data_IF_328154188749
#
_entry.id   IF_328154188749
#
_cell.length_a   1.000
_cell.length_b   1.000
_cell.length_c   1.000
_cell.angle_alpha   90.00
_cell.angle_beta   90.00
_cell.angle_gamma   90.00
#
_symmetry.space_group_name_H-M   'P 1'
#
loop_
_entity.id
_entity.type
_entity.pdbx_description
1 polymer ?
#
# COMPACT_ATOMS: atom_id res chain seq x y z
N UNK A 1 -17.20 -1.09 4.14
CA UNK A 1 -15.07 -0.30 3.56
C UNK A 1 -14.57 -0.04 4.99
N UNK A 2 -14.04 -0.22 5.54
CA UNK A 2 -12.80 0.30 6.18
C UNK A 2 -11.51 0.98 5.72
N UNK A 3 -11.52 2.40 6.17
CA UNK A 3 -10.34 3.20 6.36
C UNK A 3 -9.58 3.65 7.05
N UNK A 4 -7.98 3.32 6.93
CA UNK A 4 -7.38 3.58 7.57
C UNK A 4 -6.35 4.63 7.65
N UNK A 5 -6.06 5.74 8.16
CA UNK A 5 -5.19 6.78 8.07
C UNK A 5 -3.63 6.43 8.48
N UNK A 6 -2.49 6.54 7.44
CA UNK A 6 -1.19 6.53 7.41
C UNK A 6 -0.52 7.12 8.43
N UNK A 7 -0.30 8.44 8.58
CA UNK A 7 0.02 8.93 9.41
C UNK A 7 -0.69 8.29 10.67
N UNK A 8 -1.69 8.47 11.00
CA UNK A 8 -2.62 8.21 12.41
C UNK A 8 -2.25 6.88 12.74
N UNK A 9 -2.52 6.16 12.12
CA UNK A 9 -2.81 4.31 12.50
C UNK A 9 -1.42 3.40 12.26
N UNK A 10 -0.91 4.13 11.16
CA UNK A 10 0.49 2.89 11.00
C UNK A 10 1.45 3.65 10.27
N UNK A 11 2.11 4.29 11.20
CA UNK A 11 3.29 5.31 10.66
C UNK A 11 4.27 4.58 10.05
N UNK A 12 4.99 5.05 9.07
CA UNK A 12 6.13 4.22 8.65
C UNK A 12 5.58 3.11 7.11
N UNK A 13 4.13 2.71 7.46
CA UNK A 13 3.71 1.55 6.60
C UNK A 13 4.05 1.93 5.17
N UNK A 14 4.24 3.46 4.53
CA UNK A 14 4.36 3.84 2.79
C UNK A 14 5.92 3.12 3.05
N UNK A 15 6.32 3.61 3.79
CA UNK A 15 8.13 3.44 3.39
C UNK A 15 8.11 1.73 3.15
N UNK A 16 7.79 0.89 4.06
CA UNK A 16 7.47 -0.17 4.01
C UNK A 16 7.63 -1.01 2.98
N UNK A 17 6.04 -0.57 2.35
CA UNK A 17 5.63 -0.39 0.89
C UNK A 17 6.53 -0.36 -0.17
N UNK A 18 7.37 0.51 -0.03
CA UNK A 18 8.22 0.92 -0.96
C UNK A 18 9.92 0.04 -1.19
N UNK A 19 9.94 -0.45 0.29
CA UNK A 19 10.89 -1.67 0.43
C UNK A 19 10.53 -2.50 -0.24
N UNK A 20 9.78 -3.13 0.09
CA UNK A 20 8.89 -4.50 -0.58
C UNK A 20 9.01 -4.55 -1.82
N UNK A 21 8.43 -3.12 -2.51
CA UNK A 21 8.86 -3.00 -3.87
C UNK A 21 9.65 -3.14 -4.67
N UNK A 22 10.81 -1.90 -4.62
CA UNK A 22 12.32 -2.24 -4.68
C UNK A 22 13.10 -3.22 -4.63
N UNK A 23 12.30 -4.41 -3.35
CA UNK A 23 13.00 -5.79 -3.69
C UNK A 23 12.52 -6.95 -4.66
N UNK A 24 11.29 -6.22 -5.30
CA UNK A 24 10.61 -6.85 -6.04
C UNK A 24 11.04 -7.50 -6.85
N UNK A 25 11.71 -6.74 -7.88
CA UNK A 25 11.83 -6.91 -9.13
C UNK A 25 11.23 -6.66 -10.60
N UNK A 26 9.66 -6.52 -9.53
CA UNK A 26 8.91 -6.05 -10.65
C UNK A 26 8.55 -4.38 -11.25
N UNK A 27 8.22 -4.01 -12.24
CA UNK A 27 7.76 -3.06 -12.51
C UNK A 27 6.66 -1.95 -12.13
N UNK A 28 6.65 -0.76 -11.37
CA UNK A 28 5.47 -0.27 -10.27
C UNK A 28 4.53 -0.25 -11.24
N UNK A 29 4.09 0.11 -12.86
CA UNK A 29 3.65 0.31 -13.40
C UNK A 29 2.31 -1.10 -13.41
N UNK A 30 2.96 -2.56 -13.23
CA UNK A 30 2.57 -3.87 -13.52
C UNK A 30 1.83 -3.95 -12.37
N UNK A 31 2.61 -4.06 -10.93
CA UNK A 31 2.16 -3.79 -9.44
C UNK A 31 1.12 -2.86 -9.21
N UNK A 32 1.06 -2.16 -10.05
CA UNK A 32 -0.16 -1.17 -9.73
C UNK A 32 -1.26 -1.48 -10.24
N UNK A 33 -1.11 -2.01 -11.73
CA UNK A 33 -2.06 -2.91 -12.06
C UNK A 33 -2.92 -3.79 -11.83
N UNK A 34 -1.97 -4.91 -11.02
CA UNK A 34 -2.57 -5.87 -10.61
C UNK A 34 -3.20 -5.76 -9.12
N UNK A 35 -2.56 -4.28 -8.69
CA UNK A 35 -3.44 -3.91 -7.32
C UNK A 35 -4.45 -2.70 -7.64
N UNK A 36 -5.16 -2.71 -8.61
CA UNK A 36 -6.45 -1.57 -9.37
C UNK A 36 -6.02 -0.59 -8.69
N UNK A 37 -4.93 -0.18 -8.76
CA UNK A 37 -4.59 1.60 -8.58
C UNK A 37 -3.60 1.97 -9.23
N UNK A 38 -3.62 3.63 -9.97
CA UNK A 38 -2.65 4.18 -10.61
C UNK A 38 -1.11 3.96 -9.80
N UNK A 39 -0.23 4.26 -10.92
CA UNK A 39 0.97 4.32 -10.43
C UNK A 39 1.32 5.41 -9.33
N UNK A 40 0.83 6.88 -10.04
CA UNK A 40 0.33 7.79 -9.23
C UNK A 40 -0.17 7.92 -7.58
N UNK A 41 -1.09 7.12 -7.37
CA UNK A 41 -1.86 6.42 -6.40
C UNK A 41 -1.01 5.81 -5.47
N UNK A 42 -0.12 4.94 -6.59
CA UNK A 42 0.59 4.22 -4.98
C UNK A 42 2.03 5.18 -4.74
N UNK A 43 2.59 5.96 -5.87
CA UNK A 43 3.82 6.80 -4.87
C UNK A 43 2.98 7.79 -4.39
N UNK A 44 1.79 8.46 -4.25
CA UNK A 44 1.34 8.97 -3.04
C UNK A 44 1.03 8.35 -1.47
N UNK A 45 0.70 6.55 -1.85
CA UNK A 45 1.03 5.68 -0.60
C UNK A 45 1.92 5.82 -0.25
N UNK A 46 3.26 5.28 -0.90
CA UNK A 46 4.48 4.70 -0.44
C UNK A 46 5.01 6.55 -0.25
N UNK A 47 5.10 7.44 -0.30
CA UNK A 47 5.37 8.67 0.53
C UNK A 47 4.22 9.22 1.58
N UNK A 48 3.40 8.87 2.34
CA UNK A 48 2.50 8.82 3.42
C UNK A 48 1.70 10.23 2.60
N UNK A 49 1.65 10.33 1.62
CA UNK A 49 1.08 12.02 1.14
C UNK A 49 -0.54 11.41 0.64
N UNK A 50 -1.10 10.34 1.42
CA UNK A 50 -2.26 10.44 1.51
C UNK A 50 -3.51 10.10 2.86
N UNK A 51 -3.95 10.90 3.25
CA UNK A 51 -4.20 11.09 4.55
C UNK A 51 -5.07 9.42 5.02
N UNK A 52 -5.83 8.40 4.08
CA UNK A 52 -6.10 7.96 4.62
C UNK A 52 -6.16 6.22 3.27
N UNK A 53 -5.93 5.39 3.43
CA UNK A 53 -6.07 3.94 2.47
C UNK A 53 -7.07 3.14 3.17
N UNK A 54 -8.29 3.20 1.80
CA UNK A 54 -9.12 1.80 2.29
C UNK A 54 -8.32 0.37 2.22
N UNK A 55 -8.38 -0.76 3.58
CA UNK A 55 -8.32 -1.53 3.66
C UNK A 55 -8.33 -2.45 2.42
N UNK A 56 -9.34 -2.55 1.56
CA UNK A 56 -9.13 -3.02 0.17
C UNK A 56 -7.80 -2.84 -0.73
N UNK A 57 -7.62 -1.33 -0.82
CA UNK A 57 -6.56 -0.77 -1.25
C UNK A 57 -5.46 -1.76 -0.57
N UNK A 58 -5.20 -1.63 0.62
CA UNK A 58 -4.07 -2.31 1.40
C UNK A 58 -3.89 -3.87 1.23
N UNK A 59 -4.99 -4.50 0.92
CA UNK A 59 -4.93 -5.95 0.45
C UNK A 59 -4.62 -5.95 -1.06
N UNK A 60 -4.77 -5.17 -1.92
CA UNK A 60 -4.80 -5.88 -3.17
C UNK A 60 -3.16 -5.39 -3.45
N UNK A 61 -2.81 -4.43 -2.91
CA UNK A 61 -1.13 -3.75 -2.41
C UNK A 61 -0.34 -5.33 -1.89
N UNK A 62 -0.96 -5.56 -0.99
CA UNK A 62 -0.67 -7.33 -0.05
C UNK A 62 -0.03 -8.18 -0.89
N UNK A 63 -1.14 -8.51 -1.88
CA UNK A 63 -1.40 -9.49 -2.86
C UNK A 63 -0.46 -8.86 -4.11
N UNK A 64 -0.03 -7.93 -4.54
CA UNK A 64 0.65 -7.63 -5.68
C UNK A 64 1.65 -7.52 -5.22
N UNK A 65 2.72 -7.91 -3.81
CA UNK A 65 3.59 -7.97 -3.11
C UNK A 65 4.05 -9.13 -3.04
N UNK A 66 2.92 -10.08 -2.50
CA UNK A 66 3.01 -11.26 -2.20
C UNK A 66 3.33 -11.15 -1.05
N UNK A 67 3.39 -10.19 -0.20
CA UNK A 67 3.31 -9.19 1.61
C UNK A 67 2.28 -9.40 1.91
N UNK A 68 2.17 -9.92 3.75
CA UNK A 68 1.27 -9.29 4.45
C UNK A 68 2.28 -8.45 5.69
N UNK A 69 1.76 -7.26 5.10
CA UNK A 69 2.09 -5.47 6.44
C UNK A 69 2.02 -6.44 7.54
N UNK A 70 1.10 -7.42 7.78
CA UNK A 70 0.51 -7.44 9.32
C UNK A 70 -0.78 -6.23 10.01
N UNK A 71 -0.97 -5.60 8.92
CA UNK A 71 -2.28 -4.30 9.58
C UNK A 71 -3.27 -5.54 9.90
N UNK A 72 -4.04 -5.24 10.83
CA UNK A 72 -5.50 -5.13 11.56
C UNK A 72 -6.02 -4.67 11.57
N UNK A 73 -7.15 -4.46 11.34
CA UNK A 73 -8.66 -3.69 10.94
C UNK A 73 -9.33 -4.25 12.07
N UNK A 74 -9.78 -3.32 13.37
CA UNK A 74 -10.81 -3.74 14.10
C UNK A 74 -12.26 -3.54 13.37
N UNK A 75 -13.17 -4.52 13.93
CA UNK A 75 -14.11 -4.76 13.59
C UNK A 75 -15.26 -3.48 14.03
#
# INVERSE_FOLDING_TARGET
>A
MMLIGFQKEFPGLGVKIRKYRQNSGVELTQLAAQAGISTAYWHRIENEKVKVLPADTLRAIENALGVDFGVKFPE
#
